data_IF_539280714368
#
_entry.id   IF_539280714368
#
_cell.length_a   1.000
_cell.length_b   1.000
_cell.length_c   1.000
_cell.angle_alpha   90.00
_cell.angle_beta   90.00
_cell.angle_gamma   90.00
#
_symmetry.space_group_name_H-M   'P 1'
#
loop_
_entity.id
_entity.type
_entity.pdbx_description
1 polymer ?
#
# COMPACT_ATOMS: atom_id res chain seq x y z
N UNK A 1 1.61 -0.39 -12.42
CA UNK A 1 2.51 -0.97 -11.34
C UNK A 1 2.75 -1.97 -10.26
N UNK A 2 1.51 -2.14 -9.29
CA UNK A 2 0.52 -2.61 -8.83
C UNK A 2 1.38 -4.41 -9.54
N UNK A 3 0.24 -4.71 -10.34
CA UNK A 3 0.31 -5.68 -11.33
C UNK A 3 1.64 -6.28 -11.91
N UNK A 4 2.78 -5.56 -12.42
CA UNK A 4 3.94 -5.78 -12.55
C UNK A 4 4.85 -6.01 -11.48
N UNK A 5 4.73 -5.59 -10.40
CA UNK A 5 5.48 -6.41 -9.14
C UNK A 5 4.70 -7.32 -8.70
N UNK A 6 3.61 -7.69 -8.49
CA UNK A 6 2.85 -8.35 -8.15
C UNK A 6 2.48 -9.58 -8.74
N UNK A 7 2.20 -9.63 -9.67
CA UNK A 7 1.70 -10.59 -11.32
C UNK A 7 2.76 -10.73 -11.99
N UNK A 8 3.63 -9.82 -12.64
CA UNK A 8 4.95 -10.36 -13.67
C UNK A 8 6.20 -10.95 -13.02
N UNK A 9 6.54 -10.16 -12.13
CA UNK A 9 7.68 -10.07 -11.41
C UNK A 9 7.80 -11.57 -10.43
N UNK A 10 6.80 -11.68 -9.78
CA UNK A 10 6.73 -12.91 -9.04
C UNK A 10 6.11 -14.49 -9.91
N UNK A 11 5.89 -13.93 -11.27
CA UNK A 11 5.49 -15.21 -11.79
C UNK A 11 4.18 -15.74 -11.84
N UNK A 12 3.51 -14.85 -11.13
CA UNK A 12 1.90 -14.83 -10.68
C UNK A 12 1.20 -14.47 -12.49
N UNK A 13 -0.30 -14.83 -12.24
CA UNK A 13 -0.90 -14.13 -13.39
C UNK A 13 -1.27 -12.92 -12.95
N UNK A 14 -1.47 -12.05 -14.85
CA UNK A 14 -1.59 -10.80 -14.84
C UNK A 14 -2.62 -10.58 -15.91
N UNK A 15 -2.87 -8.76 -15.82
CA UNK A 15 -4.48 -8.88 -16.88
C UNK A 15 -5.36 -9.53 -16.89
N UNK A 16 -5.63 -9.94 -18.30
CA UNK A 16 -6.92 -10.27 -18.62
C UNK A 16 -6.87 -12.52 -18.56
N UNK A 17 -5.93 -12.64 -17.32
CA UNK A 17 -5.19 -14.21 -17.37
C UNK A 17 -5.77 -14.38 -15.80
N UNK A 18 -5.96 -13.14 -14.95
CA UNK A 18 -5.91 -13.25 -13.24
C UNK A 18 -8.00 -13.98 -13.47
N UNK A 19 -8.05 -15.06 -12.65
CA UNK A 19 -10.16 -14.98 -12.84
C UNK A 19 -10.47 -14.23 -12.02
N UNK A 20 -11.70 -13.80 -12.97
CA UNK A 20 -12.96 -13.32 -11.84
C UNK A 20 -13.31 -14.17 -11.20
N UNK A 21 -13.23 -13.85 -9.65
CA UNK A 21 -14.21 -14.43 -8.27
C UNK A 21 -15.35 -14.36 -8.53
N UNK A 22 -16.01 -14.90 -9.11
CA UNK A 22 -17.41 -15.02 -9.58
C UNK A 22 -18.36 -15.55 -8.46
N UNK A 23 -18.04 -16.87 -8.09
CA UNK A 23 -18.58 -17.74 -7.07
C UNK A 23 -18.00 -17.99 -5.83
N UNK A 24 -17.74 -16.76 -4.73
CA UNK A 24 -17.19 -16.97 -3.57
C UNK A 24 -17.55 -18.56 -2.64
N UNK A 25 -16.41 -18.92 -2.74
CA UNK A 25 -16.02 -20.53 -1.96
C UNK A 25 -16.22 -21.36 -3.12
N UNK A 26 -16.23 -21.41 -4.00
CA UNK A 26 -16.19 -22.64 -5.41
C UNK A 26 -15.17 -22.04 -6.30
N UNK A 27 -14.85 -21.09 -6.50
CA UNK A 27 -13.39 -20.06 -7.50
C UNK A 27 -12.61 -20.39 -6.67
N UNK A 28 -11.17 -20.78 -7.16
CA UNK A 28 -9.89 -20.60 -6.40
C UNK A 28 -9.18 -19.32 -6.76
N UNK A 29 -8.85 -18.99 -5.38
CA UNK A 29 -8.87 -17.65 -5.54
C UNK A 29 -7.10 -17.53 -5.80
N UNK A 30 -6.79 -17.22 -7.19
CA UNK A 30 -5.28 -17.01 -7.40
C UNK A 30 -4.68 -15.63 -7.24
N UNK A 31 -4.21 -15.57 -5.87
CA UNK A 31 -3.43 -13.47 -6.13
C UNK A 31 -2.23 -14.05 -5.67
N UNK A 32 -1.45 -12.94 -6.55
CA UNK A 32 0.03 -13.15 -6.28
C UNK A 32 0.52 -11.70 -5.75
N UNK A 33 1.37 -11.94 -4.32
CA UNK A 33 1.56 -10.10 -3.78
C UNK A 33 2.76 -9.97 -4.09
N UNK A 34 3.50 -8.96 -3.67
CA UNK A 34 4.52 -8.02 -3.70
C UNK A 34 4.98 -7.29 -2.29
N UNK A 35 6.15 -8.60 -1.34
CA UNK A 35 5.93 -7.70 -0.09
C UNK A 35 7.35 -7.15 -0.51
N UNK A 36 7.66 -5.80 0.63
CA UNK A 36 9.07 -5.37 0.81
C UNK A 36 9.01 -4.70 2.32
N UNK A 37 10.02 -5.28 2.68
CA UNK A 37 10.10 -4.51 3.59
C UNK A 37 11.66 -3.96 3.71
N UNK A 38 11.39 -2.55 4.39
CA UNK A 38 12.65 -1.58 4.28
C UNK A 38 13.11 -1.35 5.50
N UNK A 39 14.93 -1.37 5.86
CA UNK A 39 15.66 -1.05 7.03
C UNK A 39 15.77 0.06 7.25
N UNK A 40 14.62 0.83 7.85
CA UNK A 40 15.19 2.72 8.56
C UNK A 40 16.68 2.98 8.56
N UNK A 41 16.99 1.94 9.35
CA UNK A 41 18.29 2.35 10.19
C UNK A 41 19.63 2.27 8.91
N UNK A 42 19.35 1.93 7.71
CA UNK A 42 20.38 2.04 6.85
C UNK A 42 20.26 3.60 6.29
N UNK A 43 18.92 4.19 6.61
CA UNK A 43 19.25 5.46 5.74
C UNK A 43 19.02 6.44 6.57
N UNK A 44 18.84 6.75 8.10
CA UNK A 44 18.68 7.38 9.34
C UNK A 44 18.56 6.79 10.57
N UNK A 45 18.78 7.35 11.80
CA UNK A 45 18.35 7.38 12.77
C UNK A 45 17.35 7.13 13.34
N UNK A 46 16.93 5.88 13.88
CA UNK A 46 15.27 5.37 14.28
C UNK A 46 14.89 6.05 15.03
N UNK A 47 15.16 7.08 15.75
CA UNK A 47 14.51 8.31 16.51
C UNK A 47 14.19 9.79 15.59
N UNK A 48 15.03 9.79 14.76
CA UNK A 48 14.45 10.77 13.59
C UNK A 48 13.85 10.53 12.94
N UNK A 49 13.58 9.20 12.24
CA UNK A 49 12.87 8.72 11.30
C UNK A 49 11.27 8.86 12.21
N UNK A 50 11.36 8.18 13.20
CA UNK A 50 9.95 8.56 14.43
C UNK A 50 9.62 9.76 14.58
N UNK A 51 10.45 11.03 14.79
CA UNK A 51 10.16 12.16 15.16
C UNK A 51 9.50 12.61 14.26
N UNK A 52 10.32 12.75 12.71
CA UNK A 52 9.28 12.88 11.53
C UNK A 52 8.19 12.33 11.22
N UNK A 53 7.93 10.86 11.52
CA UNK A 53 6.78 10.13 11.33
C UNK A 53 5.44 10.80 12.30
N UNK A 54 5.76 11.17 13.55
CA UNK A 54 5.15 11.56 14.91
C UNK A 54 4.74 13.06 14.01
N UNK A 55 5.52 13.94 13.66
CA UNK A 55 5.40 15.42 13.23
C UNK A 55 4.47 15.18 11.94
N UNK A 56 4.82 14.19 11.09
CA UNK A 56 3.54 14.05 9.75
C UNK A 56 2.19 13.46 10.15
N UNK A 57 2.03 12.91 11.16
CA UNK A 57 0.18 12.59 12.23
C UNK A 57 -0.21 14.19 12.69
N UNK A 58 1.00 13.94 13.22
CA UNK A 58 0.08 15.31 14.42
C UNK A 58 -0.36 17.02 12.86
N UNK A 59 0.37 16.78 11.72
CA UNK A 59 0.12 17.76 10.92
C UNK A 59 -1.45 17.42 10.34
N UNK A 60 -1.72 16.02 10.37
CA UNK A 60 -2.77 15.05 9.42
C UNK A 60 -4.04 15.79 10.40
N UNK A 61 -3.60 15.16 11.93
CA UNK A 61 -4.51 15.51 12.88
C UNK A 61 -4.86 17.09 13.59
N UNK A 62 -4.36 17.86 12.76
CA UNK A 62 -3.93 19.29 12.95
C UNK A 62 -5.29 20.19 11.80
N UNK A 63 -5.18 19.23 10.91
CA UNK A 63 -6.10 19.45 9.53
C UNK A 63 -7.66 19.31 9.76
N UNK A 64 -8.69 20.44 9.74
CA UNK A 64 -9.68 20.62 9.83
C UNK A 64 -10.66 19.72 9.02
N UNK A 65 -11.28 19.25 9.42
CA UNK A 65 -11.92 17.75 8.44
C UNK A 65 -13.42 18.78 7.43
N UNK A 66 -13.88 19.72 8.06
CA UNK A 66 -14.78 20.70 7.24
C UNK A 66 -14.29 21.73 6.23
N UNK A 67 -13.25 22.12 6.71
CA UNK A 67 -12.12 22.76 5.98
C UNK A 67 -11.95 22.41 4.50
N UNK A 68 -11.89 20.83 4.53
CA UNK A 68 -11.02 19.88 3.63
C UNK A 68 -12.68 19.89 2.64
N UNK A 69 -13.16 19.63 3.11
CA UNK A 69 -14.98 19.84 2.48
C UNK A 69 -15.26 21.00 2.13
N UNK A 70 -14.99 21.65 1.81
CA UNK A 70 -15.02 22.97 1.49
C UNK A 70 -14.38 23.96 0.86
N UNK A 71 -13.26 23.18 0.38
CA UNK A 71 -12.44 24.00 -0.80
C UNK A 71 -13.35 23.70 -1.86
N UNK A 72 -13.09 24.42 -2.94
CA UNK A 72 -13.62 24.58 -4.17
C UNK A 72 -12.93 23.78 -5.00
#
# INVERSE_FOLDING_TARGET
MIEILSGVLSGGLFGRNVPTLVNYGQDPLISSGFYVAIDVQRFQPLEDFRSRVDSLVDMVRATDPDRCARSP
#
